data_IF_052782209070
#
_entry.id   IF_052782209070
#
_cell.length_a   1.000
_cell.length_b   1.000
_cell.length_c   1.000
_cell.angle_alpha   90.00
_cell.angle_beta   90.00
_cell.angle_gamma   90.00
#
_symmetry.space_group_name_H-M   'P 1'
#
loop_
_entity.id
_entity.type
_entity.pdbx_description
1 polymer ?
#
# COMPACT_ATOMS: atom_id res chain seq x y z
N UNK A 1 14.20 -14.87 -2.71
CA UNK A 1 12.88 -13.80 -2.92
C UNK A 1 12.01 -14.57 -3.56
N UNK A 2 10.77 -14.80 -3.27
CA UNK A 2 9.39 -15.43 -3.52
C UNK A 2 8.46 -13.79 -3.34
N UNK A 3 8.24 -14.17 -5.41
CA UNK A 3 6.77 -12.60 -5.44
C UNK A 3 5.55 -14.04 -5.60
N UNK A 4 4.41 -13.70 -4.73
CA UNK A 4 3.27 -14.05 -4.62
C UNK A 4 2.05 -13.06 -5.34
N UNK A 5 1.47 -13.46 -6.04
CA UNK A 5 0.68 -12.71 -7.11
C UNK A 5 -1.08 -13.00 -6.02
N UNK A 6 -1.60 -11.76 -6.05
CA UNK A 6 -2.85 -11.57 -5.40
C UNK A 6 -3.90 -11.83 -6.06
N UNK A 7 -5.10 -11.87 -5.81
CA UNK A 7 -6.37 -11.59 -6.53
C UNK A 7 -6.01 -10.38 -7.44
N UNK A 8 -5.48 -9.26 -7.29
CA UNK A 8 -5.45 -8.28 -7.42
C UNK A 8 -3.82 -7.60 -8.40
N UNK A 9 -4.74 -8.23 -10.31
CA UNK A 9 -3.26 -7.89 -11.15
C UNK A 9 -1.93 -6.31 -10.80
N UNK A 10 -1.54 -6.30 -10.81
CA UNK A 10 -0.48 -5.38 -10.00
C UNK A 10 -0.13 -5.17 -8.26
N UNK A 11 -1.01 -6.15 -7.67
CA UNK A 11 -0.53 -6.59 -6.20
C UNK A 11 0.00 -7.15 -5.88
N UNK A 12 1.55 -7.30 -5.50
CA UNK A 12 2.34 -8.00 -5.48
C UNK A 12 2.72 -8.44 -4.19
N UNK A 13 2.72 -9.63 -3.16
CA UNK A 13 3.54 -10.13 -2.44
C UNK A 13 4.89 -10.17 -2.52
N UNK A 14 6.08 -9.33 -1.62
CA UNK A 14 7.52 -10.33 -2.00
C UNK A 14 8.20 -10.67 -0.52
N UNK A 15 8.58 -11.97 -0.79
CA UNK A 15 9.21 -12.62 0.67
C UNK A 15 10.32 -12.68 0.49
N UNK A 16 11.56 -11.65 1.20
CA UNK A 16 12.81 -11.68 0.38
C UNK A 16 13.48 -12.93 1.32
N UNK A 17 14.18 -13.73 0.94
CA UNK A 17 15.45 -14.76 1.61
C UNK A 17 16.20 -13.78 2.82
N UNK A 18 16.07 -14.20 4.11
CA UNK A 18 16.42 -13.81 5.56
C UNK A 18 17.71 -14.98 5.42
N UNK A 19 18.55 -14.20 5.80
CA UNK A 19 19.91 -14.67 6.09
C UNK A 19 20.20 -14.40 7.76
N UNK A 20 20.32 -15.38 8.43
CA UNK A 20 20.40 -14.86 10.17
C UNK A 20 21.65 -15.89 10.69
N UNK A 21 22.25 -15.14 11.70
CA UNK A 21 23.13 -15.88 12.74
C UNK A 21 23.35 -15.14 14.50
N UNK A 22 24.50 -15.64 15.03
CA UNK A 22 24.29 -14.99 15.89
C UNK A 22 24.18 -13.54 16.04
N UNK A 23 24.83 -12.76 15.40
CA UNK A 23 24.74 -11.35 15.46
C UNK A 23 23.44 -10.63 14.77
N UNK A 24 22.68 -11.25 14.42
CA UNK A 24 21.10 -10.99 13.66
C UNK A 24 20.74 -11.56 12.13
N UNK A 25 20.19 -11.15 11.50
CA UNK A 25 19.82 -11.13 9.82
C UNK A 25 20.23 -9.88 9.14
N UNK A 26 20.11 -10.71 7.79
CA UNK A 26 20.66 -10.11 6.71
C UNK A 26 19.15 -10.08 5.53
N UNK A 27 19.04 -9.49 5.21
CA UNK A 27 18.35 -9.67 3.79
C UNK A 27 18.43 -8.68 2.79
N UNK A 28 18.37 -8.76 1.17
CA UNK A 28 18.29 -7.60 0.53
C UNK A 28 16.98 -7.50 0.48
N UNK A 29 16.28 -6.04 0.72
CA UNK A 29 15.05 -5.31 0.60
C UNK A 29 14.74 -5.03 -0.80
N UNK A 30 15.80 -5.10 -1.56
CA UNK A 30 15.17 -4.20 -3.17
C UNK A 30 16.40 -5.15 -3.47
N UNK A 31 16.30 -4.61 -5.19
CA UNK A 31 17.41 -5.27 -6.04
C UNK A 31 15.89 -5.06 -7.45
N UNK A 32 16.51 -3.81 -8.51
CA UNK A 32 16.04 -3.50 -9.24
C UNK A 32 15.73 -4.75 -10.65
N UNK A 33 16.81 -5.55 -10.62
CA UNK A 33 17.28 -6.50 -11.90
C UNK A 33 16.44 -7.82 -11.53
N UNK A 34 16.17 -8.20 -10.08
CA UNK A 34 15.07 -9.06 -9.73
C UNK A 34 13.65 -8.80 -9.93
N UNK A 35 13.50 -7.43 -9.57
CA UNK A 35 12.16 -7.40 -9.17
C UNK A 35 11.65 -7.35 -10.70
N UNK A 36 12.46 -6.45 -11.66
CA UNK A 36 12.04 -6.11 -13.04
C UNK A 36 12.09 -8.17 -13.91
N UNK A 37 12.86 -9.01 -13.83
CA UNK A 37 12.51 -10.41 -14.09
C UNK A 37 11.04 -10.74 -13.68
N UNK A 38 11.14 -10.09 -12.23
CA UNK A 38 9.51 -10.96 -11.91
C UNK A 38 8.18 -9.85 -12.07
N UNK A 39 8.55 -9.15 -13.03
CA UNK A 39 7.08 -8.36 -13.37
C UNK A 39 7.14 -6.81 -12.81
N UNK A 40 7.93 -6.64 -12.29
CA UNK A 40 8.06 -5.38 -11.18
C UNK A 40 9.18 -4.42 -11.92
N UNK A 41 8.88 -3.68 -13.31
CA UNK A 41 9.75 -3.17 -13.53
C UNK A 41 9.31 -1.47 -13.53
N UNK A 42 10.30 -1.07 -12.12
CA UNK A 42 9.60 0.28 -11.46
C UNK A 42 10.92 1.03 -10.96
N UNK A 43 10.90 2.25 -11.54
CA UNK A 43 11.92 3.41 -10.43
C UNK A 43 11.62 4.24 -9.22
N UNK A 44 11.97 3.30 -8.69
CA UNK A 44 11.83 4.56 -7.36
C UNK A 44 12.34 5.93 -7.39
N UNK A 45 12.11 6.56 -6.86
CA UNK A 45 12.20 8.08 -6.92
C UNK A 45 12.18 9.18 -5.85
N UNK A 46 11.31 8.34 -4.84
CA UNK A 46 10.99 8.93 -3.36
C UNK A 46 10.92 7.78 -2.30
N UNK A 47 11.62 7.71 -1.34
CA UNK A 47 11.03 7.07 -0.48
C UNK A 47 11.01 8.22 1.03
N UNK A 48 9.75 7.13 1.81
CA UNK A 48 8.97 7.81 3.07
C UNK A 48 8.83 6.67 4.41
N UNK A 49 9.29 7.45 5.50
CA UNK A 49 9.11 6.65 6.59
C UNK A 49 7.96 7.05 7.64
N UNK A 50 6.89 6.42 8.23
CA UNK A 50 6.46 6.85 9.55
C UNK A 50 6.78 6.28 10.48
N UNK A 51 5.95 6.66 11.55
CA UNK A 51 5.77 5.74 12.95
C UNK A 51 4.67 6.31 13.06
N UNK A 52 3.76 5.26 13.78
CA UNK A 52 2.62 5.38 14.19
C UNK A 52 2.17 4.90 15.41
N UNK A 53 1.53 4.84 16.10
CA UNK A 53 0.94 4.11 17.31
C UNK A 53 -0.21 2.80 17.10
N UNK A 54 -0.87 1.98 17.78
CA UNK A 54 -1.86 1.14 17.52
C UNK A 54 -3.02 1.93 17.67
N UNK A 55 -3.54 1.86 16.15
CA UNK A 55 -4.90 1.97 15.99
C UNK A 55 -5.22 3.38 14.75
N UNK A 56 -3.82 3.50 14.68
CA UNK A 56 -3.82 4.77 13.79
C UNK A 56 -4.28 4.10 11.96
N UNK A 57 -4.66 4.75 11.08
CA UNK A 57 -5.28 4.19 10.22
C UNK A 57 -4.68 5.34 9.28
N UNK A 58 -4.48 4.80 8.03
CA UNK A 58 -3.43 5.90 7.03
C UNK A 58 -4.29 5.43 6.04
N UNK A 59 -5.11 6.27 5.00
CA UNK A 59 -5.46 6.03 4.36
C UNK A 59 -7.06 5.83 3.74
N UNK A 60 -7.58 5.48 2.59
CA UNK A 60 -7.04 5.30 1.21
C UNK A 60 -6.58 6.26 0.35
N UNK A 61 -5.20 6.06 0.66
CA UNK A 61 -4.90 7.10 -0.34
C UNK A 61 -4.22 6.69 -1.52
N UNK A 62 -4.58 7.83 -2.94
CA UNK A 62 -4.02 7.57 -4.25
C UNK A 62 -3.42 8.84 -4.99
N UNK A 63 -2.70 8.40 -6.25
CA UNK A 63 -2.55 10.11 -6.24
C UNK A 63 -2.90 9.66 -7.99
N UNK A 64 -3.29 11.11 -8.71
CA UNK A 64 -3.87 11.17 -9.68
C UNK A 64 -3.91 12.46 -9.80
N UNK A 65 -4.02 12.97 -11.61
CA UNK A 65 -2.49 12.25 -12.17
C UNK A 65 -1.49 12.20 -11.52
N UNK A 66 -0.50 11.80 -12.51
CA UNK A 66 0.36 11.22 -12.13
C UNK A 66 0.42 10.02 -11.05
N UNK A 67 -0.17 8.82 -11.36
CA UNK A 67 -0.06 7.44 -10.51
C UNK A 67 1.08 7.67 -9.65
N UNK A 68 1.40 6.86 -8.43
CA UNK A 68 2.03 6.44 -7.61
C UNK A 68 2.42 4.90 -7.72
N UNK A 69 3.19 3.75 -8.43
CA UNK A 69 3.25 2.66 -7.74
C UNK A 69 4.20 2.49 -6.26
N UNK A 70 4.00 1.76 -5.36
CA UNK A 70 3.99 1.71 -4.11
C UNK A 70 4.98 0.65 -3.81
N UNK A 71 6.23 0.37 -3.51
CA UNK A 71 7.17 -0.57 -2.66
C UNK A 71 7.15 -0.40 -0.97
N UNK A 72 5.99 -1.43 0.01
CA UNK A 72 6.10 -1.41 1.16
C UNK A 72 6.16 -2.31 1.83
N UNK A 73 6.85 -1.86 2.99
CA UNK A 73 7.42 -2.68 4.23
C UNK A 73 7.40 -2.05 5.74
N UNK A 74 7.30 -3.05 6.80
CA UNK A 74 7.25 -2.57 8.27
C UNK A 74 8.87 -2.82 8.17
N UNK A 75 9.66 -2.11 9.10
CA UNK A 75 10.89 -1.80 9.86
C UNK A 75 10.60 -2.28 11.29
N UNK A 76 9.67 -1.75 11.99
CA UNK A 76 9.08 -1.85 13.41
C UNK A 76 7.91 -2.51 13.49
N UNK A 77 7.52 -3.18 14.21
CA UNK A 77 6.11 -3.83 14.42
C UNK A 77 5.38 -4.25 13.42
N UNK A 78 3.83 -4.15 13.30
CA UNK A 78 3.15 -4.66 12.70
C UNK A 78 2.13 -3.76 12.00
N UNK A 79 1.32 -3.60 10.40
CA UNK A 79 0.71 -3.25 10.23
C UNK A 79 -0.63 -4.25 9.48
N UNK A 80 -1.69 -4.08 9.24
CA UNK A 80 -2.76 -4.40 8.17
C UNK A 80 -2.67 -3.57 6.81
N UNK A 81 -2.22 -3.93 6.03
CA UNK A 81 -1.82 -2.98 5.01
C UNK A 81 -2.96 -3.55 3.89
N UNK A 82 -3.11 -2.53 3.16
CA UNK A 82 -4.59 -2.56 2.40
C UNK A 82 -4.24 -2.25 0.80
N UNK A 83 -4.23 -2.97 0.06
CA UNK A 83 -4.54 -1.94 -1.80
C UNK A 83 -6.25 -2.34 -2.13
N UNK A 84 -6.23 -1.44 -2.67
CA UNK A 84 -7.76 -1.70 -3.22
C UNK A 84 -7.62 -1.01 -4.90
N UNK A 85 -8.79 -1.63 -5.69
CA UNK A 85 -8.53 -1.25 -7.06
C UNK A 85 -9.81 -0.42 -7.31
N UNK A 86 -9.29 0.54 -7.72
CA UNK A 86 -10.37 1.66 -7.93
C UNK A 86 -10.17 2.53 -9.53
N UNK A 87 -9.74 1.78 -9.87
CA UNK A 87 -10.19 2.28 -11.76
C UNK A 87 -10.97 2.03 -12.51
N UNK A 88 -11.87 2.96 -12.92
CA UNK A 88 -13.59 3.07 -13.17
C UNK A 88 -14.01 1.33 -13.94
N UNK A 89 -12.93 1.31 -15.10
CA UNK A 89 -12.81 0.27 -16.17
C UNK A 89 -12.52 -1.25 -15.85
N UNK A 90 -11.76 -1.10 -14.67
CA UNK A 90 -10.81 -2.34 -14.20
C UNK A 90 -11.99 -3.50 -14.16
N UNK A 91 -11.72 -4.92 -14.65
CA UNK A 91 -12.36 -5.70 -14.30
C UNK A 91 -12.63 -6.33 -12.56
N UNK A 92 -11.63 -5.99 -12.05
CA UNK A 92 -11.48 -5.82 -10.08
C UNK A 92 -11.82 -4.38 -9.56
N UNK A 93 -12.69 -3.52 -10.25
CA UNK A 93 -13.14 -2.26 -9.52
C UNK A 93 -13.92 -2.86 -8.23
N UNK A 94 -13.42 -2.38 -7.40
CA UNK A 94 -13.58 -2.11 -6.01
C UNK A 94 -13.46 -3.56 -5.24
N UNK A 95 -12.57 -4.32 -5.65
CA UNK A 95 -12.18 -5.43 -5.26
C UNK A 95 -10.90 -4.87 -4.08
N UNK A 96 -10.74 -5.43 -3.16
CA UNK A 96 -9.42 -5.13 -2.36
C UNK A 96 -8.60 -6.25 -1.41
N UNK A 97 -6.93 -6.24 -1.65
CA UNK A 97 -6.00 -6.92 -1.12
C UNK A 97 -5.96 -6.54 0.37
N UNK A 98 -5.93 -7.35 1.66
CA UNK A 98 -5.32 -7.47 2.47
C UNK A 98 -4.00 -7.91 3.18
N UNK A 99 -2.88 -7.76 3.54
CA UNK A 99 -2.08 -8.24 3.74
C UNK A 99 -1.17 -7.80 5.38
N UNK A 100 -1.11 -8.66 6.04
CA UNK A 100 -0.45 -8.40 7.29
C UNK A 100 1.35 -8.46 7.14
N UNK A 101 1.88 -7.12 7.15
CA UNK A 101 2.97 -6.91 6.97
C UNK A 101 3.94 -6.77 8.16
N UNK A 102 5.12 -7.11 8.79
CA UNK A 102 5.81 -6.92 10.08
C UNK A 102 7.18 -6.68 9.51
N UNK A 103 7.53 -6.64 10.74
CA UNK A 103 9.28 -6.47 11.02
C UNK A 103 9.99 -8.15 11.06
N UNK A 104 8.84 -8.72 11.55
CA UNK A 104 9.19 -10.34 11.83
C UNK A 104 8.97 -11.11 10.71
N UNK A 105 7.62 -10.69 10.12
CA UNK A 105 7.86 -11.62 8.03
C UNK A 105 8.67 -10.66 7.46
N UNK A 106 8.65 -9.83 7.47
CA UNK A 106 10.11 -8.98 6.55
C UNK A 106 9.31 -8.60 4.74
N UNK A 107 7.67 -8.95 4.84
CA UNK A 107 7.28 -8.91 3.72
C UNK A 107 7.02 -7.39 3.34
N UNK A 108 7.52 -7.34 1.71
CA UNK A 108 6.76 -6.04 0.71
C UNK A 108 5.69 -6.22 0.21
N UNK A 109 4.93 -5.68 0.17
CA UNK A 109 3.79 -4.93 -0.72
C UNK A 109 4.28 -4.59 -1.76
N UNK A 110 4.39 -4.82 -3.37
CA UNK A 110 3.86 -4.30 -4.25
C UNK A 110 2.72 -3.22 -4.36
N UNK A 111 2.31 -2.71 -4.89
CA UNK A 111 0.93 -1.91 -5.09
C UNK A 111 1.20 -1.26 -6.62
N UNK A 112 0.83 -1.38 -7.78
CA UNK A 112 1.29 -0.79 -9.22
C UNK A 112 0.32 0.01 -9.04
N UNK A 113 0.96 1.49 -10.20
CA UNK A 113 0.41 2.79 -10.03
C UNK A 113 -0.96 2.48 -10.58
N UNK A 114 -2.44 3.27 -9.51
CA UNK A 114 -3.85 3.31 -10.03
C UNK A 114 -4.44 2.78 -8.91
N UNK A 115 -4.05 2.15 -8.13
CA UNK A 115 -4.86 1.69 -6.60
C UNK A 115 -4.47 2.93 -5.77
N UNK A 116 -5.60 2.38 -4.92
CA UNK A 116 -5.68 3.54 -3.41
C UNK A 116 -5.01 2.26 -2.37
N UNK A 117 -4.38 2.80 -1.50
CA UNK A 117 -3.63 2.07 -0.38
C UNK A 117 -4.07 2.54 0.49
N UNK A 118 -3.90 1.74 1.78
CA UNK A 118 -3.82 2.25 3.94
C UNK A 118 -3.52 1.21 4.16
N UNK A 119 -3.08 1.44 5.48
CA UNK A 119 -2.86 0.49 6.09
C UNK A 119 -3.15 1.20 7.69
N UNK A 120 -3.58 -0.14 8.65
CA UNK A 120 -3.86 0.11 10.38
C UNK A 120 -3.14 -0.44 10.86
N UNK A 121 -2.23 0.55 12.10
CA UNK A 121 -1.28 -0.21 13.01
C UNK A 121 -1.74 -1.13 14.17
N UNK A 122 -1.46 -2.19 14.27
CA UNK A 122 -2.10 -3.27 14.98
C UNK A 122 -0.94 -4.28 16.07
N UNK A 123 0.35 -3.31 16.12
CA UNK A 123 1.31 -3.34 17.03
C UNK A 123 1.39 -2.27 17.86
N UNK A 124 1.62 -2.23 19.29
CA UNK A 124 1.81 -0.90 19.77
C UNK A 124 2.22 0.10 19.10
N UNK A 125 3.31 -0.26 18.65
CA UNK A 125 3.64 0.86 17.16
C UNK A 125 4.17 0.27 16.27
N UNK A 126 4.57 0.89 15.10
CA UNK A 126 4.40 0.57 14.01
C UNK A 126 5.42 1.19 13.00
N UNK A 127 6.75 1.07 12.53
CA UNK A 127 7.68 1.82 11.95
C UNK A 127 7.41 1.46 10.39
N UNK A 128 6.78 2.09 9.28
CA UNK A 128 6.41 2.29 8.21
C UNK A 128 7.29 2.61 7.23
N UNK A 129 7.64 1.91 6.22
CA UNK A 129 8.63 2.62 4.77
C UNK A 129 7.87 2.62 3.24
N UNK A 130 7.98 3.31 2.74
CA UNK A 130 7.17 3.08 1.17
C UNK A 130 8.68 3.77 0.46
N UNK A 131 8.59 3.29 -0.48
CA UNK A 131 8.97 4.23 -2.01
C UNK A 131 8.26 3.91 -3.34
N UNK A 132 8.33 5.04 -3.48
CA UNK A 132 7.23 5.43 -4.78
C UNK A 132 8.30 5.86 -5.92
N UNK A 133 7.20 5.64 -7.14
CA UNK A 133 7.64 5.25 -8.84
C UNK A 133 7.61 6.90 -9.08
N UNK A 134 6.74 7.86 -8.30
CA UNK A 134 6.91 9.21 -8.88
C UNK A 134 6.49 9.86 -7.81
N UNK A 135 7.04 11.16 -7.84
CA UNK A 135 7.49 12.07 -6.61
C UNK A 135 5.85 12.46 -6.30
N UNK A 136 5.98 12.80 -4.69
CA UNK A 136 4.63 13.59 -4.09
C UNK A 136 4.26 14.53 -4.88
N UNK A 137 2.94 15.04 -5.18
CA UNK A 137 2.42 16.18 -5.55
C UNK A 137 1.30 16.21 -4.84
N UNK A 138 1.22 17.45 -3.81
CA UNK A 138 -0.08 17.61 -3.39
C UNK A 138 -1.50 18.05 -4.19
N UNK A 139 -1.49 18.63 -5.19
CA UNK A 139 -2.56 18.87 -6.09
C UNK A 139 -3.37 17.82 -6.65
N UNK A 140 -2.34 16.26 -6.95
CA UNK A 140 -2.60 15.21 -7.36
C UNK A 140 -3.19 14.20 -6.39
N UNK A 141 -3.00 14.24 -4.72
CA UNK A 141 -2.67 13.98 -3.14
C UNK A 141 -4.52 13.71 -3.34
N UNK A 142 -5.57 12.21 -3.59
CA UNK A 142 -6.54 12.12 -3.43
C UNK A 142 -6.72 10.72 -1.76
N UNK A 143 -7.94 10.91 -1.62
CA UNK A 143 -8.14 10.48 -0.48
C UNK A 143 -9.38 9.92 -0.42
N UNK A 144 -10.18 8.50 -0.47
CA UNK A 144 -11.39 7.41 -0.15
C UNK A 144 -11.80 7.13 1.08
N UNK A 145 -12.63 7.55 1.08
CA UNK A 145 -12.88 7.11 2.67
C UNK A 145 -12.57 5.44 3.22
N UNK A 146 -12.08 5.45 4.54
CA UNK A 146 -11.33 4.03 4.61
C UNK A 146 -12.83 2.92 4.60
N UNK A 147 -13.54 3.15 5.58
CA UNK A 147 -14.79 2.35 5.49
C UNK A 147 -15.81 2.09 4.23
N UNK A 148 -15.76 2.95 3.34
CA UNK A 148 -16.41 2.46 2.14
C UNK A 148 -17.06 1.20 2.06
N UNK A 149 -18.27 0.99 1.68
CA UNK A 149 -18.67 -0.60 2.52
C UNK A 149 -18.53 -0.94 0.99
N UNK A 150 -18.28 -0.37 -0.34
CA UNK A 150 -18.06 -0.87 -1.60
C UNK A 150 -16.88 -1.64 -1.78
N UNK A 151 -15.52 -1.77 -0.69
CA UNK A 151 -14.88 -2.68 -0.97
C UNK A 151 -14.47 -3.48 0.08
N UNK A 152 -15.60 -3.67 1.22
CA UNK A 152 -15.74 -4.94 1.89
C UNK A 152 -14.54 -4.98 2.70
N UNK A 153 -13.47 -3.82 3.10
CA UNK A 153 -12.50 -4.29 3.89
C UNK A 153 -12.96 -4.56 5.52
N UNK A 154 -12.28 -5.72 5.69
CA UNK A 154 -12.64 -6.40 6.87
C UNK A 154 -11.68 -5.79 8.09
N UNK A 155 -11.76 -4.38 8.14
CA UNK A 155 -10.45 -3.74 9.21
C UNK A 155 -10.00 -4.25 10.90
N UNK A 156 -9.21 -4.66 11.21
CA UNK A 156 -9.01 -5.24 12.82
C UNK A 156 -9.48 -4.27 13.14
N UNK A 157 -9.76 -2.91 13.10
CA UNK A 157 -10.69 -1.85 14.06
C UNK A 157 -11.83 -1.14 13.50
N UNK A 158 -12.83 -1.09 14.28
CA UNK A 158 -13.86 -0.88 14.18
C UNK A 158 -13.55 1.32 14.41
N UNK A 159 -13.07 1.80 15.66
CA UNK A 159 -12.83 3.10 15.34
C UNK A 159 -11.27 3.43 15.58
N UNK A 160 -10.83 3.82 14.22
CA UNK A 160 -9.68 3.75 13.92
C UNK A 160 -8.82 5.30 14.66
N UNK A 161 -7.67 5.74 14.72
CA UNK A 161 -7.21 7.36 15.21
C UNK A 161 -6.90 7.61 13.52
N UNK A 162 -7.39 8.73 12.75
CA UNK A 162 -7.85 9.37 11.47
C UNK A 162 -6.92 10.84 11.50
N UNK A 163 -6.41 10.80 10.62
CA UNK A 163 -6.17 12.32 10.31
C UNK A 163 -7.25 13.16 9.78
N UNK A 164 -7.13 14.37 9.89
CA UNK A 164 -8.64 14.93 9.16
C UNK A 164 -8.54 14.63 8.09
N UNK A 165 -7.62 14.50 6.79
CA UNK A 165 -8.12 14.54 5.37
C UNK A 165 -9.08 13.15 5.66
N UNK A 166 -8.15 12.04 6.42
CA UNK A 166 -9.01 10.69 6.09
C UNK A 166 -10.53 10.99 6.53
N UNK A 167 -10.80 11.46 7.73
CA UNK A 167 -12.05 11.50 8.51
C UNK A 167 -13.14 12.13 7.66
N UNK A 168 -12.37 13.08 6.69
CA UNK A 168 -12.98 13.60 5.71
C UNK A 168 -13.05 13.27 4.13
N UNK A 169 -12.74 12.66 4.31
CA UNK A 169 -12.55 11.80 2.89
C UNK A 169 -14.02 11.25 2.36
N UNK A 170 -14.58 11.65 0.79
CA UNK A 170 -15.60 11.36 0.06
C UNK A 170 -15.85 9.76 0.17
N UNK A 171 -16.71 9.61 -0.02
CA UNK A 171 -16.93 7.98 0.01
C UNK A 171 -16.46 7.72 -1.89
N UNK A 172 -16.23 6.68 -2.80
CA UNK A 172 -15.84 6.21 -4.12
C UNK A 172 -16.87 6.58 -4.93
N UNK A 173 -18.27 6.98 -4.62
CA UNK A 173 -19.24 6.80 -5.26
C UNK A 173 -19.18 8.61 -5.15
N UNK A 174 -18.80 9.37 -4.62
CA UNK A 174 -18.85 10.99 -4.47
C UNK A 174 -18.00 11.28 -5.20
N UNK A 175 -16.68 10.47 -5.52
CA UNK A 175 -15.43 10.64 -6.12
C UNK A 175 -15.50 11.12 -7.82
N UNK A 176 -15.30 12.79 -8.07
CA UNK A 176 -15.29 12.39 -9.61
C UNK A 176 -14.78 12.12 -10.74
N UNK A 177 -15.42 11.37 -11.54
CA UNK A 177 -14.42 10.91 -12.34
C UNK A 177 -13.19 10.86 -13.09
N UNK A 178 -12.56 12.23 -12.99
CA UNK A 178 -11.60 13.17 -13.71
C UNK A 178 -10.96 13.22 -12.78
N UNK A 179 -10.49 12.48 -11.76
CA UNK A 179 -9.87 12.10 -10.13
C UNK A 179 -9.59 10.84 -9.75
N UNK A 180 -10.22 9.67 -10.56
CA UNK A 180 -10.08 8.53 -10.70
C UNK A 180 -9.09 8.24 -12.06
N UNK A 181 -7.82 6.93 -11.17
CA UNK A 181 -6.97 6.76 -12.25
C UNK A 181 -8.06 5.78 -13.79
N UNK A 182 -7.26 5.93 -14.38
CA UNK A 182 -7.64 5.23 -15.57
C UNK A 182 -7.10 4.03 -15.71
N UNK A 183 -7.75 2.89 -16.22
CA UNK A 183 -7.32 1.68 -16.21
C UNK A 183 -6.73 1.43 -17.36
N UNK A 184 -5.34 1.00 -17.20
CA UNK A 184 -4.57 0.53 -18.43
C UNK A 184 -4.22 -1.27 -18.65
N UNK A 185 -4.62 -2.49 -19.54
CA UNK A 185 -4.57 -3.14 -19.46
C UNK A 185 -3.49 -3.92 -19.59
#
# INVERSE_FOLDING_TARGET
VKYIATELAGVVIVEPTVHGDDRGFFFESFNQATFAQNGIDANFVQTNVSRSRRGVLRGLHYQWPRPQGKLVNVLEGEVYDVAVDIRPDSPTLGQSVAVMLSADNKRHLWIAPGFAHGFCVVSEYATFSYQCTTLYDRAADWAIRWNDKRFAIDWPLSDPDLSSKDRTAPYFQDVPRERLPDYLP
#
